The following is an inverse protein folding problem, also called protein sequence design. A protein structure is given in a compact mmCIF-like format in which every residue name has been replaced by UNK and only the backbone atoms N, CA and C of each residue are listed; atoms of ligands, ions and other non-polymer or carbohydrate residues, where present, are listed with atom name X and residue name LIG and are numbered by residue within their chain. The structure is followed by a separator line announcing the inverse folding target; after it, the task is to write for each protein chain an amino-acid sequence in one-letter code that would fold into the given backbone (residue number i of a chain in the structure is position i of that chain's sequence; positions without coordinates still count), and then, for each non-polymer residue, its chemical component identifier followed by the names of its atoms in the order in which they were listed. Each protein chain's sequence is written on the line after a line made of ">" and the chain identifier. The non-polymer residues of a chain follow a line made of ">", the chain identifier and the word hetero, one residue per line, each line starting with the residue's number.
data_IF_267224117687
#
_entry.id   IF_267224117687
#
_cell.length_a   1.000
_cell.length_b   1.000
_cell.length_c   1.000
_cell.angle_alpha   90.00
_cell.angle_beta   90.00
_cell.angle_gamma   90.00
#
_symmetry.space_group_name_H-M   'P 1'
#
loop_
_entity.id
_entity.type
_entity.pdbx_description
1 polymer ?
#
# COMPACT_ATOMS: atom_id res chain seq x y z
N UNK A 1 -3.64 -0.98 -1.60
CA UNK A 1 -2.54 -0.10 -1.10
C UNK A 1 -2.67 1.54 -1.88
N UNK A 2 -3.33 2.36 -1.11
CA UNK A 2 -2.92 4.10 -2.40
C UNK A 2 -1.50 4.87 -1.61
N UNK A 3 -1.11 4.98 -2.93
CA UNK A 3 -0.16 6.06 -2.72
C UNK A 3 -0.38 7.24 -3.03
N UNK A 4 0.07 8.22 -2.17
CA UNK A 4 -0.24 9.56 -2.23
C UNK A 4 1.33 10.39 -2.32
N UNK A 5 0.75 11.13 -3.42
CA UNK A 5 2.15 12.34 -4.03
C UNK A 5 1.57 13.43 -3.06
N UNK A 6 2.50 13.50 -2.06
CA UNK A 6 3.19 15.22 -1.78
C UNK A 6 3.58 16.32 -2.79
N UNK A 7 3.41 17.35 -3.16
CA UNK A 7 3.95 18.28 -4.22
C UNK A 7 4.64 19.60 -3.18
N UNK A 8 3.81 19.80 -2.12
CA UNK A 8 4.09 20.98 -0.98
C UNK A 8 4.81 20.65 0.38
N UNK A 9 5.86 21.11 -0.01
CA UNK A 9 7.56 20.79 1.46
C UNK A 9 7.58 21.96 2.37
N UNK A 10 7.44 22.36 3.51
CA UNK A 10 7.62 21.52 4.39
C UNK A 10 6.21 21.19 5.35
N UNK A 11 5.32 21.58 5.12
CA UNK A 11 4.28 21.46 6.01
C UNK A 11 2.98 20.62 4.88
N UNK A 12 2.95 19.40 4.58
CA UNK A 12 1.84 19.35 3.72
C UNK A 12 0.82 19.44 4.37
N UNK A 13 -0.57 20.05 3.75
CA UNK A 13 -2.03 19.74 4.24
C UNK A 13 -2.25 18.57 3.92
N UNK A 14 -3.46 17.89 4.18
CA UNK A 14 -4.44 16.81 3.77
C UNK A 14 -5.00 17.40 2.15
N UNK A 15 -5.06 18.31 1.95
CA UNK A 15 -5.49 18.88 0.73
C UNK A 15 -4.79 18.97 -0.20
N UNK A 16 -3.01 18.63 0.40
CA UNK A 16 -2.19 18.72 -0.99
C UNK A 16 -1.84 16.92 -1.16
N UNK A 17 -3.19 16.12 -0.74
CA UNK A 17 -2.48 14.62 -1.21
C UNK A 17 -3.06 14.46 -1.86
N UNK A 18 -2.77 14.11 -3.10
CA UNK A 18 -3.19 13.83 -4.62
C UNK A 18 -2.72 11.95 -4.70
N UNK A 19 -3.85 11.36 -5.10
CA UNK A 19 -3.40 10.07 -5.33
C UNK A 19 -2.79 9.56 -6.67
N UNK A 20 -1.56 9.37 -6.28
CA UNK A 20 -0.89 9.30 -7.17
C UNK A 20 -1.02 7.57 -8.02
N UNK A 21 -1.00 6.52 -7.46
CA UNK A 21 -1.10 5.08 -7.40
C UNK A 21 -1.95 4.15 -6.53
N UNK A 22 -2.59 3.44 -7.04
CA UNK A 22 -3.38 2.53 -6.74
C UNK A 22 -3.10 0.92 -7.01
N UNK A 23 -2.44 0.26 -5.62
CA UNK A 23 -1.70 -0.98 -5.82
C UNK A 23 -2.57 -2.15 -5.09
N UNK A 24 -3.39 -2.92 -6.34
CA UNK A 24 -3.99 -3.88 -5.32
C UNK A 24 -3.46 -5.08 -4.63
N UNK A 25 -3.65 -5.53 -3.36
CA UNK A 25 -2.73 -6.06 -1.83
C UNK A 25 -3.52 -7.64 -2.52
N UNK A 26 -2.80 -8.41 -3.96
CA UNK A 26 -3.34 -9.17 -4.42
C UNK A 26 -2.52 -10.60 -4.12
N UNK A 27 -2.20 -11.23 -4.66
CA UNK A 27 -1.89 -12.41 -5.08
C UNK A 27 -0.26 -12.13 -5.68
N UNK A 28 -0.53 -11.34 -6.99
CA UNK A 28 0.84 -10.91 -7.95
C UNK A 28 1.44 -9.61 -6.84
N UNK A 29 1.26 -9.17 -5.97
CA UNK A 29 1.90 -7.84 -5.03
C UNK A 29 3.01 -9.04 -4.21
N UNK A 30 4.27 -8.96 -4.41
CA UNK A 30 5.53 -9.46 -3.71
C UNK A 30 5.84 -8.27 -2.97
N UNK A 31 6.08 -8.50 -1.52
CA UNK A 31 6.71 -7.64 -0.48
C UNK A 31 8.16 -8.04 0.40
N UNK A 32 8.95 -7.94 0.45
CA UNK A 32 9.85 -7.58 0.81
C UNK A 32 10.48 -6.87 2.06
N UNK A 33 10.23 -7.02 3.12
CA UNK A 33 10.83 -6.22 4.73
C UNK A 33 12.25 -6.54 4.78
N UNK A 34 13.39 -5.39 4.84
CA UNK A 34 14.37 -6.16 5.37
C UNK A 34 14.42 -5.02 6.90
N UNK A 35 14.50 -6.34 7.76
CA UNK A 35 14.02 -5.77 9.20
C UNK A 35 15.70 -5.12 9.79
N UNK A 36 15.64 -4.00 10.17
CA UNK A 36 16.45 -3.48 10.79
C UNK A 36 17.50 -4.36 11.51
N UNK A 37 18.50 -4.97 11.07
CA UNK A 37 19.85 -5.53 11.91
C UNK A 37 19.77 -4.98 13.26
N UNK A 38 19.78 -5.44 14.21
CA UNK A 38 19.86 -5.06 15.46
C UNK A 38 21.13 -4.84 15.90
N UNK A 39 22.15 -5.31 15.19
CA UNK A 39 23.71 -4.97 14.92
C UNK A 39 24.02 -3.86 14.52
N UNK A 40 23.36 -2.64 13.87
CA UNK A 40 23.00 -2.12 12.80
C UNK A 40 22.44 -0.88 13.42
N UNK A 41 22.67 0.31 13.64
CA UNK A 41 21.89 1.59 13.86
C UNK A 41 21.65 1.72 12.86
N UNK A 42 20.02 1.06 12.22
CA UNK A 42 19.52 1.25 11.02
C UNK A 42 17.82 1.81 11.67
N UNK A 43 18.15 3.36 11.86
CA UNK A 43 16.46 3.97 12.15
C UNK A 43 16.03 3.74 11.09
N UNK A 44 15.91 2.64 10.06
CA UNK A 44 14.90 2.65 9.15
C UNK A 44 14.43 1.44 8.78
N UNK A 45 13.95 0.96 8.15
CA UNK A 45 12.50 -0.19 7.73
C UNK A 45 13.32 -0.18 5.75
N UNK A 46 13.36 -0.78 5.19
CA UNK A 46 13.55 -0.77 3.68
C UNK A 46 12.29 -2.17 3.75
N UNK A 47 11.47 -1.77 2.70
CA UNK A 47 10.42 -2.25 1.70
C UNK A 47 10.33 -2.19 1.01
N UNK A 48 10.32 -3.18 0.59
CA UNK A 48 10.55 -3.67 -1.22
C UNK A 48 8.80 -3.90 -2.11
N UNK A 49 8.35 -3.09 -2.76
CA UNK A 49 7.07 -3.48 -3.54
C UNK A 49 7.29 -3.83 -4.70
N UNK A 50 6.77 -5.05 -5.69
CA UNK A 50 6.63 -5.55 -6.97
C UNK A 50 5.54 -6.45 -7.71
N UNK A 51 4.80 -5.97 -8.22
CA UNK A 51 3.79 -6.09 -8.48
C UNK A 51 3.84 -5.69 -10.27
N UNK A 52 2.69 -5.96 -11.21
CA UNK A 52 2.59 -5.16 -12.55
C UNK A 52 2.11 -3.92 -12.49
N UNK A 53 1.93 -3.11 -11.51
CA UNK A 53 1.48 -1.85 -11.21
C UNK A 53 2.71 -1.56 -10.16
N UNK A 54 4.16 -1.40 -9.81
CA UNK A 54 4.71 -1.06 -9.05
C UNK A 54 6.09 -2.09 -8.78
N UNK A 55 6.80 -1.25 -9.00
CA UNK A 55 8.53 -1.60 -8.72
C UNK A 55 9.39 -0.71 -8.20
N UNK A 56 9.09 -0.54 -6.86
CA UNK A 56 9.39 0.19 -5.92
C UNK A 56 10.12 -0.21 -4.62
N UNK A 57 11.03 0.78 -4.17
CA UNK A 57 11.67 0.58 -2.75
C UNK A 57 11.32 1.89 -2.10
N UNK A 58 10.59 1.55 -0.78
CA UNK A 58 10.09 2.45 0.32
C UNK A 58 11.39 2.18 1.12
N UNK A 59 12.18 3.65 1.72
CA UNK A 59 12.62 3.54 2.88
C UNK A 59 11.71 4.43 4.09
N UNK A 60 11.22 3.42 4.83
CA UNK A 60 10.52 4.18 5.92
C UNK A 60 11.08 4.43 7.67
N UNK A 61 10.55 5.33 8.13
CA UNK A 61 11.31 5.76 9.25
C UNK A 61 11.06 4.50 10.33
N UNK A 62 11.87 4.45 11.28
CA UNK A 62 11.84 3.54 12.31
C UNK A 62 10.80 4.40 13.53
N UNK A 63 9.54 3.85 13.03
CA UNK A 63 8.63 4.83 13.63
C UNK A 63 7.35 3.61 13.97
N UNK A 64 6.28 3.90 15.44
CA UNK A 64 5.20 2.85 15.39
C UNK A 64 4.38 2.84 14.60
N UNK A 65 4.13 3.60 13.72
CA UNK A 65 3.52 3.84 12.68
C UNK A 65 3.84 2.97 11.71
N UNK A 66 5.08 3.04 11.15
CA UNK A 66 5.59 1.83 10.20
C UNK A 66 5.32 0.39 10.77
N UNK A 67 5.47 0.34 11.96
CA UNK A 67 5.40 -1.31 12.09
C UNK A 67 4.08 -1.66 12.36
N UNK A 68 2.94 -0.52 12.58
CA UNK A 68 1.15 -0.93 12.25
C UNK A 68 1.05 -1.07 10.67
N UNK A 69 1.76 -0.08 9.86
CA UNK A 69 1.42 -0.43 8.26
C UNK A 69 2.01 -1.20 7.59
N UNK A 70 3.42 -2.12 8.38
CA UNK A 70 3.34 -3.84 8.00
C UNK A 70 2.71 -4.56 8.64
N UNK A 71 2.45 -4.54 9.60
CA UNK A 71 1.70 -5.15 10.22
C UNK A 71 0.56 -5.64 9.38
N UNK A 72 -0.27 -4.70 8.81
CA UNK A 72 -1.17 -4.36 8.10
C UNK A 72 -1.18 -4.73 6.77
N UNK A 73 -0.32 -4.60 6.26
CA UNK A 73 0.04 -5.13 5.04
C UNK A 73 0.73 -6.39 4.66
N UNK A 74 1.06 -6.94 6.11
CA UNK A 74 1.08 -8.88 5.89
C UNK A 74 -0.06 -9.15 6.40
N UNK A 75 -0.65 -8.18 7.14
CA UNK A 75 -2.23 -8.95 7.38
C UNK A 75 -3.41 -9.03 6.18
N UNK A 76 -3.43 -8.07 5.27
CA UNK A 76 -4.13 -8.18 3.99
C UNK A 76 -3.46 -9.16 3.23
N UNK A 77 -1.63 -9.58 3.36
CA UNK A 77 -1.30 -10.43 1.93
C UNK A 77 -1.65 -11.76 2.00
N UNK A 78 -1.97 -12.05 3.91
CA UNK A 78 -2.09 -13.52 4.66
C UNK A 78 -3.19 -14.40 3.80
N UNK A 79 -4.77 -12.96 3.67
CA UNK A 79 -5.55 -13.51 2.68
C UNK A 79 -5.42 -14.19 1.79
N UNK A 80 -4.57 -13.49 1.18
CA UNK A 80 -4.62 -14.49 -0.38
C UNK A 80 -3.44 -15.92 -0.32
N UNK A 81 -2.13 -15.91 0.58
CA UNK A 81 -1.54 -17.10 0.95
C UNK A 81 -2.93 -18.05 1.05
N UNK A 82 -4.03 -17.99 1.67
CA UNK A 82 -4.74 -18.84 2.28
C UNK A 82 -5.50 -19.26 1.50
N UNK A 83 -5.76 -18.33 0.43
CA UNK A 83 -7.39 -18.50 -0.46
C UNK A 83 -6.58 -19.11 -1.88
N UNK A 84 -5.45 -19.16 -2.09
CA UNK A 84 -4.62 -20.00 -3.36
C UNK A 84 -5.49 -21.86 -3.18
N UNK A 85 -5.76 -22.57 -2.03
CA UNK A 85 -6.34 -23.34 -1.72
C UNK A 85 -7.48 -23.80 -2.33
N UNK A 86 -8.26 -22.51 -2.15
CA UNK A 86 -10.07 -22.43 -2.74
C UNK A 86 -10.24 -21.77 -3.96
N UNK A 87 -9.54 -21.22 -4.61
CA UNK A 87 -9.96 -20.50 -6.01
C UNK A 87 -8.81 -19.10 -5.89
N UNK A 88 -9.27 -18.99 -7.19
CA UNK A 88 -9.21 -17.45 -7.74
C UNK A 88 -9.62 -16.64 -6.39
N UNK A 89 -8.70 -15.77 -5.61
CA UNK A 89 -8.66 -14.64 -5.09
C UNK A 89 -9.71 -13.48 -5.56
N UNK A 90 -10.59 -13.01 -4.00
CA UNK A 90 -11.16 -11.56 -5.02
C UNK A 90 -10.24 -10.60 -5.85
N UNK A 91 -11.22 -10.58 -6.52
CA UNK A 91 -10.59 -8.96 -7.45
C UNK A 91 -10.69 -7.52 -7.16
N UNK A 92 -9.74 -6.32 -6.96
CA UNK A 92 -10.35 -5.60 -6.99
C UNK A 92 -10.59 -4.54 -8.06
N UNK A 93 -11.61 -4.82 -8.63
CA UNK A 93 -12.93 -4.32 -9.83
C UNK A 93 -12.91 -3.02 -9.53
N UNK A 94 -13.44 -2.69 -8.00
CA UNK A 94 -13.76 -1.42 -7.62
C UNK A 94 -12.81 -0.32 -7.64
N UNK A 95 -11.48 -0.74 -7.84
CA UNK A 95 -10.05 -0.18 -7.72
C UNK A 95 -9.80 0.71 -9.07
N UNK A 96 -10.62 0.39 -10.37
CA UNK A 96 -10.74 0.50 -11.12
C UNK A 96 -11.11 2.20 -11.30
N UNK A 97 -12.16 2.62 -10.15
CA UNK A 97 -12.36 3.77 -10.34
C UNK A 97 -11.19 5.31 -9.71
N UNK A 98 -10.25 4.62 -8.84
CA UNK A 98 -9.50 5.44 -8.74
C UNK A 98 -8.39 5.58 -9.54
N UNK A 99 -7.80 4.80 -10.60
CA UNK A 99 -7.30 5.36 -11.91
C UNK A 99 -8.26 6.40 -12.78
N UNK A 100 -8.91 7.10 -12.69
CA UNK A 100 -9.69 7.96 -13.14
C UNK A 100 -9.29 9.37 -12.91
N UNK A 101 -8.62 10.24 -12.78
CA UNK A 101 -8.37 11.33 -12.41
C UNK A 101 -9.44 12.32 -12.51
N UNK A 102 -10.54 12.22 -12.64
CA UNK A 102 -11.40 13.54 -12.94
C UNK A 102 -12.80 13.61 -12.06
N UNK A 103 -13.23 12.28 -11.26
CA UNK A 103 -14.08 12.53 -10.02
C UNK A 103 -13.62 12.16 -9.06
N UNK A 104 -14.01 12.25 -7.77
CA UNK A 104 -13.98 11.97 -6.11
C UNK A 104 -14.22 10.16 -6.06
N UNK A 105 -13.18 10.21 -6.12
CA UNK A 105 -13.56 8.56 -6.36
C UNK A 105 -13.98 7.85 -4.73
N UNK A 106 -14.09 8.45 -3.55
CA UNK A 106 -15.06 8.37 -2.45
C UNK A 106 -16.73 9.33 -2.62
N UNK A 107 -16.81 9.29 -3.47
CA UNK A 107 -18.29 9.94 -3.83
C UNK A 107 -19.43 9.49 -4.43
N UNK A 108 -18.68 8.12 -4.41
CA UNK A 108 -19.31 7.29 -5.88
C UNK A 108 -19.36 5.76 -4.65
N UNK A 109 -18.35 5.49 -3.74
CA UNK A 109 -18.15 4.64 -3.09
C UNK A 109 -19.42 4.17 -1.60
N UNK A 110 -20.39 3.79 -2.39
CA UNK A 110 -21.46 3.31 -1.11
C UNK A 110 -20.86 1.83 -0.85
N UNK A 111 -20.34 2.21 0.51
CA UNK A 111 -20.37 0.60 0.76
C UNK A 111 -21.45 0.31 1.38
N UNK A 112 -21.56 -0.78 0.32
CA UNK A 112 -23.21 -1.48 0.44
C UNK A 112 -22.63 -2.69 1.39
N UNK A 113 -23.78 -2.57 2.73
CA UNK A 113 -23.72 -3.01 3.87
C UNK A 113 -23.68 -4.83 3.41
#
# INVERSE_FOLDING_TARGET
>A
LFIFSVNKFPNPSINDLDIDKVVPVDADLRTVSEVPDISQKKDFYVLHLKSKFINAQLVLPDHTSTATFLEELTRAQSVYSNIVAFGNPPTFAWLENYNRQNDNPFAKDVFDP
#
